data_IF_768020896649
#
_entry.id   IF_768020896649
#
_cell.length_a   1.000
_cell.length_b   1.000
_cell.length_c   1.000
_cell.angle_alpha   90.00
_cell.angle_beta   90.00
_cell.angle_gamma   90.00
#
_symmetry.space_group_name_H-M   'P 1'
#
loop_
_entity.id
_entity.type
_entity.pdbx_description
1 polymer ?
#
# COMPACT_ATOMS: atom_id res chain seq x y z
N UNK A 1 2.67 22.60 43.30
CA UNK A 1 2.87 21.73 41.77
C UNK A 1 2.94 20.61 42.00
N UNK A 2 1.52 20.18 41.21
CA UNK A 2 1.01 19.17 40.53
C UNK A 2 1.21 18.38 39.23
N UNK A 3 2.09 17.95 39.44
CA UNK A 3 2.25 16.72 37.65
C UNK A 3 1.75 15.84 37.24
N UNK A 4 0.48 16.60 36.74
CA UNK A 4 -0.07 15.03 35.57
C UNK A 4 0.44 14.66 34.94
N UNK A 5 0.68 13.26 35.13
CA UNK A 5 1.07 12.56 34.16
C UNK A 5 -0.08 12.70 32.59
N UNK A 6 0.24 12.66 31.78
CA UNK A 6 -0.85 12.42 30.58
C UNK A 6 -0.38 10.66 30.22
N UNK A 7 -1.82 9.97 30.68
CA UNK A 7 -1.62 8.80 30.36
C UNK A 7 -1.91 8.45 28.65
N UNK A 8 -0.96 7.95 27.67
CA UNK A 8 -1.21 7.52 26.31
C UNK A 8 -1.49 6.15 26.55
N UNK A 9 -2.47 5.86 25.58
CA UNK A 9 -2.61 4.39 25.33
C UNK A 9 -3.96 3.88 25.64
N UNK A 10 -5.41 4.79 24.90
CA UNK A 10 -6.60 4.17 24.80
C UNK A 10 -6.64 3.56 23.65
N UNK A 11 -7.31 2.23 24.03
CA UNK A 11 -7.85 1.16 23.19
C UNK A 11 -8.89 1.67 22.35
N UNK A 12 -9.17 1.80 21.31
CA UNK A 12 -10.49 2.25 20.98
C UNK A 12 -11.57 1.00 20.10
N UNK A 13 -12.33 1.20 20.84
CA UNK A 13 -13.74 -0.35 20.77
C UNK A 13 -13.86 0.00 19.36
N UNK A 14 -14.07 -1.91 18.76
CA UNK A 14 -15.17 -2.03 17.95
C UNK A 14 -16.48 -0.77 17.45
N UNK A 15 -17.22 -0.95 18.53
CA UNK A 15 -18.23 0.50 18.89
C UNK A 15 -18.13 1.77 18.65
N UNK A 16 -17.04 2.03 18.88
CA UNK A 16 -16.36 3.64 18.30
C UNK A 16 -16.03 3.71 17.03
N UNK A 17 -15.28 2.38 16.58
CA UNK A 17 -15.28 2.33 14.85
C UNK A 17 -16.53 2.43 14.46
N UNK A 18 -17.52 1.92 14.28
CA UNK A 18 -18.86 1.22 14.31
C UNK A 18 -19.84 2.77 13.75
N UNK A 19 -19.86 3.56 15.37
CA UNK A 19 -20.11 5.05 15.35
C UNK A 19 -19.45 6.11 14.57
N UNK A 20 -18.00 6.02 14.38
CA UNK A 20 -17.36 7.08 13.38
C UNK A 20 -17.89 6.46 11.97
N UNK A 21 -18.32 5.46 11.72
CA UNK A 21 -18.79 4.93 10.22
C UNK A 21 -19.78 5.75 9.86
N UNK A 22 -21.19 5.62 11.02
CA UNK A 22 -22.19 5.80 11.14
C UNK A 22 -22.18 7.22 10.46
N UNK A 23 -21.56 8.21 11.35
CA UNK A 23 -21.82 9.66 11.46
C UNK A 23 -21.04 10.00 10.20
N UNK A 24 -20.03 9.32 9.53
CA UNK A 24 -19.21 10.17 8.36
C UNK A 24 -20.59 9.23 7.30
N UNK A 25 -20.77 8.22 6.93
CA UNK A 25 -22.18 8.28 5.86
C UNK A 25 -23.05 9.19 6.01
N UNK A 26 -23.97 9.26 7.65
CA UNK A 26 -24.71 10.60 7.70
C UNK A 26 -24.01 11.95 6.89
N UNK A 27 -22.81 12.25 7.41
CA UNK A 27 -22.42 13.42 6.64
C UNK A 27 -22.04 13.34 5.19
N UNK A 28 -21.84 12.73 4.52
CA UNK A 28 -21.72 12.33 3.20
C UNK A 28 -23.26 12.45 2.43
N UNK A 29 -24.07 11.75 3.33
CA UNK A 29 -25.64 11.88 2.26
C UNK A 29 -26.27 13.22 2.53
N UNK A 30 -25.88 14.50 3.89
CA UNK A 30 -25.93 15.82 4.02
C UNK A 30 -25.28 16.31 2.45
N UNK A 31 -24.07 15.65 2.28
CA UNK A 31 -23.16 16.96 1.38
C UNK A 31 -23.76 16.45 0.16
N UNK A 32 -24.20 15.51 0.08
CA UNK A 32 -24.65 14.83 -1.48
C UNK A 32 -26.00 16.08 -1.67
N UNK A 33 -27.10 16.22 -0.82
CA UNK A 33 -28.25 17.17 -1.02
C UNK A 33 -27.67 18.35 -1.40
N UNK A 34 -26.74 18.97 -0.80
CA UNK A 34 -26.03 20.08 -0.88
C UNK A 34 -25.54 20.22 -2.19
N UNK A 35 -24.63 19.62 -2.73
CA UNK A 35 -24.28 19.44 -4.27
C UNK A 35 -24.94 19.53 -5.29
N UNK A 36 -26.14 18.81 -5.05
CA UNK A 36 -27.07 18.70 -6.34
C UNK A 36 -27.60 19.83 -6.75
N UNK A 37 -27.80 21.14 -5.74
CA UNK A 37 -28.91 22.42 -6.02
C UNK A 37 -27.06 23.02 -6.54
N UNK A 38 -25.95 22.91 -6.69
CA UNK A 38 -24.91 23.38 -7.52
C UNK A 38 -24.06 22.95 -8.53
N UNK A 39 -24.39 23.54 -10.01
CA UNK A 39 -23.60 23.21 -11.27
C UNK A 39 -22.71 23.04 -11.45
N UNK A 40 -21.83 21.86 -11.90
CA UNK A 40 -20.96 21.70 -12.88
C UNK A 40 -19.38 21.66 -12.45
N UNK A 41 -19.03 20.76 -11.61
CA UNK A 41 -17.09 20.84 -11.58
C UNK A 41 -17.34 19.83 -10.41
N UNK A 42 -18.14 18.58 -10.29
CA UNK A 42 -17.82 17.48 -8.97
C UNK A 42 -17.13 16.20 -9.38
N UNK A 43 -16.92 16.23 -10.35
CA UNK A 43 -16.33 14.77 -10.90
C UNK A 43 -14.74 14.63 -10.20
N UNK A 44 -13.88 15.35 -10.45
CA UNK A 44 -12.56 15.20 -9.99
C UNK A 44 -12.56 15.29 -7.96
N UNK A 45 -13.67 16.08 -7.83
CA UNK A 45 -14.17 16.49 -6.48
C UNK A 45 -14.31 15.06 -5.63
N UNK A 46 -15.37 14.88 -6.01
CA UNK A 46 -16.37 13.19 -5.58
C UNK A 46 -15.40 12.38 -5.38
N UNK A 47 -14.25 11.96 -6.32
CA UNK A 47 -13.02 10.74 -6.40
C UNK A 47 -11.98 11.15 -5.01
N UNK A 48 -11.63 12.36 -5.03
CA UNK A 48 -11.12 12.48 -3.60
C UNK A 48 -11.48 12.69 -2.50
N UNK A 49 -13.09 12.87 -2.91
CA UNK A 49 -13.97 12.97 -1.23
C UNK A 49 -14.52 11.72 -1.24
N UNK A 50 -14.59 10.76 -1.68
CA UNK A 50 -14.67 8.93 -1.32
C UNK A 50 -13.44 8.60 -1.48
N UNK A 51 -12.06 8.46 -1.72
CA UNK A 51 -11.09 8.25 -1.76
C UNK A 51 -10.60 8.75 -0.54
N UNK A 52 -10.63 9.47 0.52
CA UNK A 52 -10.75 9.54 1.73
C UNK A 52 -11.07 8.80 2.31
N UNK A 53 -10.21 7.59 3.01
CA UNK A 53 -10.84 6.10 3.98
C UNK A 53 -11.32 7.17 5.26
N UNK A 54 -12.29 6.56 5.62
CA UNK A 54 -12.89 6.61 6.87
C UNK A 54 -12.52 6.20 7.93
N UNK A 55 -10.67 5.81 8.03
CA UNK A 55 -9.74 5.34 8.87
C UNK A 55 -8.76 5.10 8.21
N UNK A 56 -7.85 6.53 7.97
CA UNK A 56 -6.48 6.64 7.61
C UNK A 56 -6.18 7.40 8.37
N UNK A 57 -4.53 6.70 9.63
CA UNK A 57 -4.02 7.37 10.83
C UNK A 57 -3.13 7.84 9.63
N UNK A 58 -3.31 9.38 10.14
CA UNK A 58 -2.40 10.20 10.21
C UNK A 58 -0.67 10.39 10.29
N UNK A 59 0.14 10.24 9.21
CA UNK A 59 1.16 9.68 8.94
C UNK A 59 1.91 9.87 10.29
N UNK A 60 1.73 9.07 11.57
CA UNK A 60 2.27 8.68 12.88
C UNK A 60 2.29 7.56 12.94
N UNK A 61 3.24 6.60 12.84
CA UNK A 61 3.64 5.32 13.03
C UNK A 61 3.24 5.04 14.79
N UNK A 62 1.71 4.77 14.42
CA UNK A 62 0.95 3.53 15.68
C UNK A 62 1.11 2.56 15.64
N UNK A 63 1.51 1.41 16.63
CA UNK A 63 1.80 0.14 16.32
C UNK A 63 0.79 -0.57 16.96
N UNK A 64 -0.20 -0.24 17.46
CA UNK A 64 -1.45 -0.87 18.29
C UNK A 64 -2.34 -0.52 17.48
N UNK A 65 -2.72 -0.05 16.90
CA UNK A 65 -3.71 -0.02 15.54
C UNK A 65 -4.06 -0.84 14.75
N UNK A 66 -3.04 -1.79 13.97
CA UNK A 66 -3.26 -2.40 12.52
C UNK A 66 -3.48 -3.76 12.87
N UNK A 67 -3.66 -4.56 14.21
CA UNK A 67 -4.50 -5.85 14.07
C UNK A 67 -5.55 -6.19 14.54
N UNK A 68 -6.44 -4.79 15.02
CA UNK A 68 -7.73 -4.79 15.02
C UNK A 68 -8.90 -4.55 14.47
N UNK A 69 -8.33 -4.19 12.99
CA UNK A 69 -8.86 -3.43 11.99
C UNK A 69 -9.14 -4.90 10.81
N UNK A 70 -9.32 -5.94 10.39
CA UNK A 70 -10.01 -6.58 9.62
C UNK A 70 -10.52 -8.15 10.20
N UNK A 71 -11.41 -7.76 11.00
CA UNK A 71 -12.09 -9.07 11.13
C UNK A 71 -13.21 -10.00 10.45
N UNK A 72 -13.22 -9.77 9.06
CA UNK A 72 -13.91 -10.23 8.17
C UNK A 72 -12.95 -10.22 6.89
N UNK A 73 -11.72 -10.30 6.96
CA UNK A 73 -10.66 -10.45 5.81
C UNK A 73 -10.78 -12.41 5.98
N UNK A 74 -11.61 -12.79 5.53
CA UNK A 74 -11.67 -14.35 4.77
C UNK A 74 -9.89 -14.62 3.95
N UNK A 75 -9.74 -13.20 3.30
CA UNK A 75 -8.44 -13.01 2.73
C UNK A 75 -6.81 -12.98 3.13
N UNK A 76 -6.99 -13.06 4.56
CA UNK A 76 -6.03 -12.71 5.25
C UNK A 76 -5.10 -14.03 6.10
N UNK A 77 -6.33 -14.76 6.15
CA UNK A 77 -5.68 -16.37 6.74
C UNK A 77 -5.03 -17.26 5.72
N UNK A 78 -5.90 -17.04 4.65
CA UNK A 78 -5.48 -17.57 3.86
C UNK A 78 -4.23 -16.90 2.58
N UNK A 79 -4.41 -15.71 2.63
CA UNK A 79 -3.39 -15.17 1.83
C UNK A 79 -1.92 -15.21 3.12
N UNK A 80 -2.31 -14.84 4.50
CA UNK A 80 -0.39 -15.68 5.29
C UNK A 80 -0.35 -16.72 5.58
N UNK A 81 -1.23 -17.84 4.92
CA UNK A 81 -0.53 -18.94 4.66
C UNK A 81 -0.13 -19.85 6.21
N UNK A 82 -0.80 -20.18 6.95
CA UNK A 82 -0.51 -20.96 8.34
C UNK A 82 0.43 -20.82 8.89
N UNK A 83 0.32 -19.67 9.76
CA UNK A 83 1.08 -19.17 11.34
C UNK A 83 2.82 -19.80 10.73
N UNK A 84 3.34 -19.38 9.71
CA UNK A 84 4.70 -20.23 10.13
C UNK A 84 5.38 -18.16 10.16
N UNK A 85 6.21 -18.64 11.36
CA UNK A 85 7.19 -17.63 12.07
C UNK A 85 7.70 -16.83 10.91
N UNK A 86 8.00 -17.39 9.57
CA UNK A 86 8.37 -16.19 8.43
C UNK A 86 7.95 -15.27 7.91
N UNK A 87 6.23 -15.81 7.69
CA UNK A 87 5.40 -14.94 7.62
C UNK A 87 5.27 -13.75 8.48
N UNK A 88 5.20 -14.33 9.79
CA UNK A 88 5.13 -13.35 10.82
C UNK A 88 6.27 -12.07 10.66
N UNK A 89 7.08 -12.45 9.72
CA UNK A 89 7.65 -11.28 10.25
C UNK A 89 8.43 -10.79 9.03
N UNK A 90 7.07 -10.41 7.96
CA UNK A 90 7.44 -9.51 6.92
C UNK A 90 6.72 -8.21 7.16
N UNK A 91 7.03 -7.54 6.50
CA UNK A 91 6.24 -5.84 6.07
C UNK A 91 5.06 -6.13 4.82
N UNK A 92 4.26 -4.99 5.00
CA UNK A 92 3.49 -5.77 3.39
C UNK A 92 3.42 -3.98 2.91
N UNK A 93 4.04 -4.02 1.58
CA UNK A 93 4.01 -2.68 0.99
C UNK A 93 2.89 -2.81 -0.47
N UNK A 94 2.45 -1.66 -1.50
CA UNK A 94 1.83 -1.50 -2.14
C UNK A 94 2.97 -1.59 -3.33
N UNK A 95 3.20 -1.71 -4.50
CA UNK A 95 4.07 -2.16 -5.73
C UNK A 95 3.59 -1.71 -6.68
N UNK A 96 3.55 -0.99 -7.30
CA UNK A 96 3.06 -0.73 -8.87
C UNK A 96 3.48 -0.55 -9.79
N UNK A 97 5.35 -0.83 -9.54
CA UNK A 97 6.04 -1.10 -10.87
C UNK A 97 7.47 -1.94 -10.07
N UNK A 98 8.46 -2.43 -11.04
CA UNK A 98 9.51 -2.91 -11.07
C UNK A 98 10.54 -2.03 -10.51
N UNK A 99 11.64 -2.24 -9.98
CA UNK A 99 12.78 -1.50 -10.18
C UNK A 99 13.48 -1.40 -11.34
N UNK A 100 13.97 -0.62 -11.89
CA UNK A 100 15.10 -0.18 -12.79
C UNK A 100 16.45 -1.51 -12.96
N UNK A 101 16.26 -1.83 -14.07
CA UNK A 101 17.33 -2.71 -14.42
C UNK A 101 18.62 -1.97 -14.49
N UNK A 102 18.69 -0.52 -13.94
CA UNK A 102 19.92 -0.01 -13.54
C UNK A 102 20.44 -0.57 -12.18
N UNK A 103 19.46 -0.46 -11.25
CA UNK A 103 19.79 -1.00 -9.86
C UNK A 103 20.62 -2.24 -9.97
N UNK A 104 20.38 -3.31 -10.56
CA UNK A 104 21.10 -4.53 -10.53
C UNK A 104 22.70 -4.56 -10.08
N UNK A 105 23.09 -3.73 -9.84
CA UNK A 105 24.44 -3.43 -9.37
C UNK A 105 24.85 -2.42 -8.03
N UNK A 106 23.56 -1.76 -8.28
CA UNK A 106 23.32 -0.58 -6.83
C UNK A 106 23.75 -1.62 -5.25
N UNK A 107 24.43 -0.81 -4.82
CA UNK A 107 25.50 -1.11 -3.74
C UNK A 107 24.80 0.14 -2.17
N UNK A 108 24.58 -0.19 -1.26
CA UNK A 108 24.24 0.11 0.30
C UNK A 108 25.15 2.11 -0.31
N UNK A 109 26.18 1.99 -0.38
CA UNK A 109 27.26 2.72 0.12
C UNK A 109 26.82 4.09 -1.50
N UNK A 110 26.11 3.39 -2.56
CA UNK A 110 25.76 4.47 -3.66
C UNK A 110 24.57 5.41 -3.07
N UNK A 111 23.51 5.38 -2.00
CA UNK A 111 23.43 5.95 -1.22
C UNK A 111 21.53 5.68 -1.45
N UNK A 112 20.88 6.53 -1.37
CA UNK A 112 18.96 6.27 -1.35
C UNK A 112 18.94 5.97 -3.08
N UNK A 113 17.66 4.91 -3.24
CA UNK A 113 17.47 5.07 -4.86
C UNK A 113 16.59 5.85 -5.19
N UNK A 114 16.87 6.51 -5.95
CA UNK A 114 15.65 7.62 -6.90
C UNK A 114 14.90 7.17 -7.64
N UNK A 115 13.50 6.44 -7.18
CA UNK A 115 13.18 5.55 -8.53
C UNK A 115 11.63 5.97 -7.85
N UNK A 116 10.88 5.09 -8.69
CA UNK A 116 9.30 4.67 -8.79
C UNK A 116 8.68 3.77 -8.84
N UNK A 117 8.38 3.09 -7.44
CA UNK A 117 8.10 1.34 -8.00
C UNK A 117 7.07 1.17 -6.75
N UNK A 118 7.13 1.65 -5.86
CA UNK A 118 5.73 1.73 -4.57
C UNK A 118 5.78 2.92 -3.65
N UNK A 119 4.37 3.21 -3.67
CA UNK A 119 3.99 4.45 -3.07
C UNK A 119 4.75 4.63 -1.50
N UNK A 120 5.77 3.50 -0.76
CA UNK A 120 6.69 3.55 0.52
C UNK A 120 5.52 3.63 1.77
N UNK A 121 3.88 3.30 1.24
CA UNK A 121 3.13 3.16 2.55
C UNK A 121 3.28 1.88 2.84
N UNK A 122 3.50 1.49 4.33
CA UNK A 122 3.43 0.10 4.78
C UNK A 122 1.82 0.39 5.57
N UNK A 123 1.71 -0.80 4.99
CA UNK A 123 -0.06 -1.07 5.50
C UNK A 123 -0.45 -2.41 6.10
N UNK A 124 0.80 -2.78 6.82
CA UNK A 124 0.11 -4.20 7.04
C UNK A 124 1.76 -5.01 7.73
N UNK A 125 2.05 -5.72 9.46
CA UNK A 125 2.93 -6.40 9.38
C UNK A 125 2.23 -6.54 10.98
N UNK A 126 3.23 -8.05 11.68
CA UNK A 126 2.99 -7.87 12.97
C UNK A 126 3.57 -7.12 14.16
N UNK A 127 3.23 -6.74 15.38
CA UNK A 127 3.89 -5.72 16.05
C UNK A 127 5.27 -5.57 16.40
N UNK A 128 6.10 -7.67 16.06
CA UNK A 128 7.52 -7.01 16.01
C UNK A 128 8.18 -6.68 14.63
N UNK A 129 7.44 -6.86 13.51
CA UNK A 129 7.93 -6.79 12.24
C UNK A 129 7.76 -4.62 11.75
N UNK A 130 6.69 -4.23 12.39
CA UNK A 130 6.59 -2.87 12.90
C UNK A 130 7.60 -2.24 13.37
N UNK A 131 8.56 -3.11 14.46
CA UNK A 131 9.46 -2.08 15.23
C UNK A 131 10.35 -2.16 14.40
N UNK A 132 10.57 -3.67 13.61
CA UNK A 132 12.02 -4.16 13.11
C UNK A 132 11.64 -2.82 12.16
N UNK A 133 11.09 -2.58 11.17
CA UNK A 133 10.83 -1.44 10.18
C UNK A 133 11.12 -0.17 10.78
N UNK A 134 10.62 0.12 11.44
CA UNK A 134 10.60 1.42 12.70
C UNK A 134 12.32 1.83 12.89
N UNK A 135 12.75 0.60 13.70
CA UNK A 135 14.28 0.78 14.06
C UNK A 135 15.15 0.49 12.37
N UNK A 136 14.99 -0.20 11.58
CA UNK A 136 15.64 -0.86 10.55
C UNK A 136 15.79 0.97 9.54
N UNK A 137 14.77 1.75 9.60
CA UNK A 137 13.99 3.04 9.00
C UNK A 137 15.12 3.87 9.33
N UNK A 138 14.96 3.63 10.53
CA UNK A 138 15.61 5.25 11.48
C UNK A 138 17.51 5.28 11.58
N UNK A 139 17.86 3.74 11.25
CA UNK A 139 18.98 3.62 11.50
C UNK A 139 19.74 3.51 10.09
N UNK A 140 18.86 3.67 8.96
CA UNK A 140 19.24 4.01 7.49
C UNK A 140 19.51 5.38 7.23
N UNK A 141 17.84 5.84 8.07
CA UNK A 141 17.79 7.19 7.32
C UNK A 141 19.08 8.30 8.40
N UNK A 142 19.53 7.66 8.85
CA UNK A 142 20.65 8.43 9.67
C UNK A 142 22.20 8.57 9.67
N UNK A 143 21.88 6.87 8.95
CA UNK A 143 23.33 6.69 8.33
C UNK A 143 23.31 7.13 6.71
N UNK A 144 22.73 7.42 6.04
CA UNK A 144 22.68 8.57 4.32
C UNK A 144 22.37 9.76 5.14
N UNK A 145 21.70 10.23 5.96
CA UNK A 145 22.01 12.05 6.12
C UNK A 145 22.76 12.23 6.69
N UNK A 146 24.07 11.17 7.58
CA UNK A 146 25.50 11.63 7.86
C UNK A 146 26.31 11.55 6.71
N UNK A 147 26.14 10.99 5.97
CA UNK A 147 26.74 11.08 4.40
C UNK A 147 26.37 12.14 3.84
N UNK A 148 25.51 12.83 3.76
CA UNK A 148 24.74 14.02 2.82
C UNK A 148 24.03 13.04 1.61
N UNK A 149 23.57 12.41 1.73
CA UNK A 149 22.94 11.53 0.64
C UNK A 149 21.20 11.46 0.71
N UNK A 150 20.97 11.86 2.07
CA UNK A 150 19.24 12.09 2.46
C UNK A 150 18.91 13.63 1.43
N UNK A 151 17.76 13.41 0.88
CA UNK A 151 17.51 14.39 0.01
C UNK A 151 16.04 14.85 0.38
N UNK A 152 15.76 14.34 1.83
CA UNK A 152 14.34 14.34 2.70
C UNK A 152 13.15 13.91 2.15
N UNK A 153 13.19 12.81 1.09
CA UNK A 153 11.76 11.98 0.15
C UNK A 153 12.18 10.30 1.63
N UNK A 154 11.23 10.30 2.08
CA UNK A 154 11.16 8.67 2.21
C UNK A 154 11.50 7.58 1.69
N UNK A 155 10.59 7.92 0.42
CA UNK A 155 10.57 6.86 -0.62
C UNK A 155 12.06 6.48 -0.91
N UNK A 156 12.85 7.26 -0.91
CA UNK A 156 13.91 7.01 -1.43
C UNK A 156 15.19 5.78 -0.69
N UNK A 157 14.53 6.24 0.46
CA UNK A 157 15.08 5.53 1.74
C UNK A 157 14.43 3.71 1.43
N UNK A 158 13.24 4.05 1.81
CA UNK A 158 12.43 3.04 1.57
C UNK A 158 12.29 2.12 0.47
N UNK A 159 12.77 2.16 -0.63
CA UNK A 159 13.50 1.91 -2.01
C UNK A 159 14.87 1.07 -2.11
N UNK A 160 15.35 1.73 -1.40
CA UNK A 160 17.11 1.29 -0.93
C UNK A 160 16.87 -0.31 0.03
N UNK A 161 16.17 -0.02 1.19
CA UNK A 161 15.90 -1.17 1.97
C UNK A 161 14.75 -2.23 1.02
N UNK A 162 14.43 -2.21 0.11
CA UNK A 162 13.59 -3.29 -0.60
C UNK A 162 14.47 -4.11 -1.09
N UNK A 163 15.85 -3.67 -1.52
CA UNK A 163 17.09 -3.87 -2.38
C UNK A 163 17.77 -4.53 -1.38
N UNK A 164 18.13 -4.37 0.09
CA UNK A 164 19.21 -4.56 0.92
C UNK A 164 18.53 -5.70 2.15
N UNK A 165 16.42 -5.44 2.16
CA UNK A 165 16.28 -7.05 3.31
C UNK A 165 14.83 -7.05 2.20
N UNK A 166 15.25 -7.93 1.03
CA UNK A 166 14.05 -8.20 0.10
C UNK A 166 13.14 -9.62 0.75
N UNK A 167 13.66 -10.46 1.74
CA UNK A 167 13.22 -10.86 2.27
C UNK A 167 12.33 -11.04 3.18
N UNK A 168 12.91 -9.56 3.76
CA UNK A 168 11.51 -8.94 4.96
C UNK A 168 10.30 -8.69 4.55
N UNK A 169 10.30 -8.33 2.93
CA UNK A 169 9.46 -7.73 2.22
C UNK A 169 8.31 -8.40 1.51
N UNK A 170 6.71 -8.91 1.87
CA UNK A 170 6.07 -8.44 0.57
C UNK A 170 5.16 -7.53 0.21
N UNK A 171 4.90 -7.91 -1.07
CA UNK A 171 4.50 -6.58 -1.88
C UNK A 171 2.84 -7.10 -2.01
N UNK A 172 1.94 -6.28 -2.53
CA UNK A 172 0.78 -6.46 -3.53
C UNK A 172 1.10 -6.11 -4.46
N UNK A 173 1.19 -6.38 -5.69
CA UNK A 173 2.09 -6.21 -7.16
C UNK A 173 0.74 -5.82 -7.57
N UNK A 174 0.21 -4.39 -8.17
CA UNK A 174 -0.85 -4.38 -9.23
C UNK A 174 -0.54 -4.52 -10.76
N UNK A 175 0.77 -4.54 -10.88
CA UNK A 175 1.07 -4.52 -12.41
C UNK A 175 1.67 -6.00 -12.29
N UNK A 176 1.43 -6.86 -11.60
CA UNK A 176 2.30 -8.40 -11.74
C UNK A 176 1.78 -8.78 -13.41
N UNK A 177 2.51 -8.90 -14.40
CA UNK A 177 1.95 -9.79 -15.41
C UNK A 177 1.72 -10.76 -15.18
N UNK A 178 2.59 -11.55 -14.30
CA UNK A 178 1.94 -13.41 -14.04
C UNK A 178 0.90 -13.38 -13.02
N UNK A 179 -0.09 -12.44 -12.69
CA UNK A 179 -0.89 -12.64 -12.00
C UNK A 179 -1.72 -13.12 -12.52
N UNK A 180 -2.83 -14.37 -11.90
CA UNK A 180 -3.47 -15.28 -12.44
C UNK A 180 -4.76 -14.29 -12.86
N UNK A 181 -5.62 -13.69 -12.24
CA UNK A 181 -6.05 -12.47 -13.19
C UNK A 181 -5.99 -11.58 -14.29
N UNK A 182 -4.96 -11.38 -14.72
CA UNK A 182 -4.23 -10.98 -15.83
C UNK A 182 -4.56 -11.65 -16.75
N UNK A 183 -4.46 -12.97 -16.51
CA UNK A 183 -4.26 -14.26 -17.82
C UNK A 183 -5.73 -14.10 -18.64
N UNK A 184 -6.69 -13.77 -17.64
CA UNK A 184 -8.25 -14.07 -17.87
C UNK A 184 -8.80 -12.88 -18.63
N UNK A 185 -7.45 -11.86 -18.63
CA UNK A 185 -8.20 -10.24 -19.27
C UNK A 185 -7.83 -10.53 -20.97
N UNK A 186 -6.80 -11.31 -21.26
CA UNK A 186 -6.27 -11.00 -22.66
C UNK A 186 -5.45 -9.69 -22.99
N UNK A 187 -5.09 -9.54 -23.80
CA UNK A 187 -3.96 -8.53 -24.19
C UNK A 187 -4.51 -7.23 -23.52
N UNK A 188 -4.24 -6.28 -23.08
CA UNK A 188 -4.22 -5.13 -22.39
C UNK A 188 -4.75 -4.23 -23.58
N UNK A 189 -5.81 -3.32 -23.00
CA UNK A 189 -6.22 -2.90 -24.21
C UNK A 189 -5.35 -0.85 -23.50
N UNK A 190 -4.56 -0.62 -25.03
CA UNK A 190 -3.76 0.52 -23.81
C UNK A 190 -4.70 2.05 -23.51
N UNK A 191 -5.03 1.56 -22.64
CA UNK A 191 -5.99 3.03 -22.05
C UNK A 191 -4.97 3.23 -20.76
N UNK A 192 -4.46 4.76 -20.75
CA UNK A 192 -3.83 4.71 -19.32
C UNK A 192 -4.52 4.78 -17.81
N UNK A 193 -5.52 3.73 -18.02
CA UNK A 193 -6.11 3.71 -16.55
C UNK A 193 -6.35 2.42 -16.51
N UNK A 194 -6.41 1.22 -17.43
CA UNK A 194 -6.49 0.18 -17.47
C UNK A 194 -5.30 -0.86 -17.79
N UNK A 195 -5.21 -1.48 -15.93
CA UNK A 195 -3.87 -2.30 -16.26
C UNK A 195 -3.80 -3.57 -16.37
N UNK A 196 -2.84 -4.55 -15.86
CA UNK A 196 -3.05 -5.90 -15.09
C UNK A 196 -4.13 -6.42 -15.21
N UNK A 197 -4.47 -5.89 -13.88
CA UNK A 197 -6.05 -6.44 -12.92
C UNK A 197 -7.07 -5.59 -13.36
N UNK A 198 -7.24 -4.98 -14.78
CA UNK A 198 -8.70 -3.95 -14.92
C UNK A 198 -8.53 -2.47 -14.54
N UNK A 199 -9.80 -1.64 -14.72
CA UNK A 199 -9.88 -0.44 -14.03
C UNK A 199 -9.91 -0.56 -12.25
N UNK A 200 -8.77 -0.44 -11.61
CA UNK A 200 -8.63 -0.13 -9.91
C UNK A 200 -7.93 1.20 -9.58
N UNK A 201 -8.98 2.31 -10.26
CA UNK A 201 -8.69 3.20 -9.54
C UNK A 201 -7.28 3.91 -10.30
N UNK A 202 -6.79 4.80 -9.04
CA UNK A 202 -5.37 5.13 -9.44
C UNK A 202 -4.53 3.89 -8.44
N UNK A 203 -3.09 3.72 -9.38
CA UNK A 203 -2.88 2.66 -8.50
C UNK A 203 -2.29 2.90 -7.39
N UNK A 204 -2.05 4.07 -6.51
CA UNK A 204 -1.98 3.96 -5.26
C UNK A 204 -2.57 3.92 -4.11
N UNK A 205 -3.87 3.87 -4.50
CA UNK A 205 -4.54 3.53 -4.10
C UNK A 205 -5.39 1.87 -3.89
N UNK A 206 -4.78 1.10 -4.60
CA UNK A 206 -5.00 -0.55 -4.91
C UNK A 206 -5.29 -1.01 -3.96
N UNK A 207 -3.81 -0.73 -2.94
CA UNK A 207 -4.08 -1.70 -1.67
C UNK A 207 -4.98 -1.99 -0.85
N UNK A 208 -6.11 -0.83 -0.93
CA UNK A 208 -7.33 -0.56 0.00
C UNK A 208 -8.77 -1.49 -0.66
N UNK A 209 -8.78 -1.47 -2.23
CA UNK A 209 -9.34 -2.42 -2.97
C UNK A 209 -8.99 -3.54 -2.86
N UNK A 210 -8.15 -3.91 -2.31
CA UNK A 210 -7.19 -5.69 -2.14
C UNK A 210 -7.20 -5.78 -0.76
N UNK A 211 -7.66 -4.99 0.38
CA UNK A 211 -7.87 -4.98 1.60
C UNK A 211 -9.43 -5.10 2.19
N UNK A 212 -9.91 -4.29 1.59
CA UNK A 212 -11.90 -3.96 1.44
C UNK A 212 -12.27 -5.69 1.09
N UNK A 213 -13.45 -5.60 2.00
CA UNK A 213 -14.08 -6.64 1.98
C UNK A 213 -14.95 -6.95 0.20
N UNK A 214 -16.11 -7.75 0.00
CA UNK A 214 -16.62 -7.95 -1.17
C UNK A 214 -17.38 -7.35 -1.29
N UNK A 215 -18.29 -6.49 -0.73
CA UNK A 215 -19.31 -5.36 -0.53
C UNK A 215 -18.74 -4.55 -0.86
N UNK A 216 -17.41 -3.42 -0.16
CA UNK A 216 -17.02 -2.79 -0.19
C UNK A 216 -16.54 -2.54 -1.83
N UNK A 217 -15.43 -3.50 -2.21
CA UNK A 217 -15.12 -3.77 -3.63
C UNK A 217 -15.73 -3.70 -4.56
N UNK A 218 -17.49 -4.20 -4.56
CA UNK A 218 -18.11 -4.15 -5.45
C UNK A 218 -18.53 -2.92 -6.05
N UNK A 219 -18.36 -2.29 -4.28
CA UNK A 219 -18.98 -0.48 -4.75
C UNK A 219 -17.80 0.01 -5.15
N UNK A 220 -16.80 -0.10 -5.03
CA UNK A 220 -15.19 0.68 -5.22
C UNK A 220 -15.45 0.66 -7.03
N UNK A 221 -15.74 -0.92 -6.90
CA UNK A 221 -15.88 -1.33 -8.70
C UNK A 221 -16.85 -0.15 -9.39
N UNK A 222 -18.13 -0.24 -8.74
CA UNK A 222 -19.51 0.19 -9.43
C UNK A 222 -18.75 1.75 -9.52
N UNK A 223 -18.19 2.59 -8.17
CA UNK A 223 -17.92 3.88 -9.04
C UNK A 223 -16.87 4.12 -9.94
N UNK A 224 -15.61 2.95 -10.16
CA UNK A 224 -14.87 2.89 -11.34
C UNK A 224 -15.41 2.93 -12.45
N UNK A 225 -16.57 2.24 -12.50
CA UNK A 225 -17.22 2.05 -13.57
C UNK A 225 -17.86 3.46 -14.49
N UNK A 226 -18.49 3.81 -13.10
CA UNK A 226 -19.88 5.23 -13.31
C UNK A 226 -18.60 6.55 -13.65
N UNK A 227 -17.35 6.58 -13.59
CA UNK A 227 -16.32 7.20 -13.59
C UNK A 227 -15.98 7.54 -14.84
N UNK A 228 -15.48 5.96 -15.62
CA UNK A 228 -15.28 5.66 -16.90
C UNK A 228 -16.43 6.35 -17.85
N UNK A 229 -17.90 6.41 -17.85
CA UNK A 229 -18.77 6.79 -18.83
C UNK A 229 -18.79 8.04 -18.59
N UNK A 230 -18.11 9.24 -17.78
CA UNK A 230 -18.42 10.17 -18.15
C UNK A 230 -16.59 10.16 -18.47
N UNK A 231 -15.81 9.67 -19.32
CA UNK A 231 -14.44 10.33 -19.63
C UNK A 231 -14.84 9.86 -21.41
N UNK A 232 -13.58 10.57 -21.60
CA UNK A 232 -13.51 10.28 -23.26
C UNK A 232 -13.38 9.29 -24.09
N UNK A 233 -13.88 7.90 -23.41
CA UNK A 233 -13.86 6.76 -23.62
C UNK A 233 -15.62 5.91 -22.99
N UNK A 234 -16.75 6.48 -22.72
CA UNK A 234 -17.18 6.06 -21.53
C UNK A 234 -18.44 5.31 -22.12
N UNK A 235 -18.32 4.66 -24.19
CA UNK A 235 -19.24 4.08 -24.46
C UNK A 235 -18.76 2.54 -24.76
N UNK A 236 -17.33 2.44 -23.60
CA UNK A 236 -16.34 1.40 -23.70
C UNK A 236 -16.63 0.80 -22.23
N UNK A 237 -17.53 -0.68 -22.03
CA UNK A 237 -17.50 -0.82 -20.32
C UNK A 237 -15.89 -1.33 -20.45
N UNK A 238 -15.67 -1.11 -19.12
CA UNK A 238 -14.11 -0.94 -18.95
C UNK A 238 -14.21 -2.13 -17.90
N UNK A 239 -13.28 -3.17 -17.83
CA UNK A 239 -12.66 -4.44 -16.82
C UNK A 239 -12.56 -3.68 -15.79
N UNK A 240 -13.81 -4.77 -14.75
CA UNK A 240 -13.61 -4.59 -13.39
C UNK A 240 -12.31 -4.72 -13.04
N UNK A 241 -12.08 -4.29 -11.63
CA UNK A 241 -10.76 -4.20 -10.97
C UNK A 241 -11.19 -5.56 -10.58
N UNK A 242 -9.80 -6.25 -9.74
CA UNK A 242 -9.54 -8.09 -9.71
C UNK A 242 -8.64 -7.85 -8.24
N UNK A 243 -8.36 -8.75 -7.61
CA UNK A 243 -7.83 -9.37 -6.51
C UNK A 243 -6.41 -10.08 -7.32
N UNK A 244 -5.21 -9.48 -6.79
CA UNK A 244 -3.85 -10.10 -7.36
C UNK A 244 -3.32 -11.00 -6.34
N UNK A 245 -2.19 -11.48 -6.12
CA UNK A 245 -1.75 -12.52 -5.22
C UNK A 245 -0.56 -11.45 -4.53
N UNK A 246 -0.20 -12.05 -3.43
CA UNK A 246 0.86 -11.27 -2.64
C UNK A 246 2.04 -11.73 -3.28
N UNK A 247 3.25 -10.98 -3.55
CA UNK A 247 4.82 -11.82 -3.96
C UNK A 247 5.63 -11.35 -3.29
N UNK A 248 6.47 -12.51 -2.47
CA UNK A 248 7.90 -11.94 -2.19
C UNK A 248 8.61 -10.31 -3.11
N UNK A 249 9.07 -9.48 -2.24
CA UNK A 249 9.85 -8.60 -2.95
C UNK A 249 11.43 -9.52 -3.73
N UNK A 250 11.76 -10.05 -3.09
CA UNK A 250 13.21 -10.77 -3.45
C UNK A 250 12.47 -11.77 -4.55
N UNK A 251 11.27 -12.34 -4.98
CA UNK A 251 10.53 -12.85 -5.69
C UNK A 251 11.06 -11.75 -7.15
N UNK A 252 10.04 -10.67 -6.98
CA UNK A 252 10.05 -9.70 -8.00
C UNK A 252 11.72 -8.97 -8.33
N UNK A 253 12.45 -8.86 -7.59
CA UNK A 253 13.41 -8.73 -7.74
C UNK A 253 14.53 -9.62 -8.89
N UNK A 254 14.31 -10.85 -8.74
CA UNK A 254 15.28 -11.68 -8.78
C UNK A 254 14.07 -12.25 -10.83
N UNK A 255 12.94 -11.52 -10.42
CA UNK A 255 12.50 -11.48 -11.88
C UNK A 255 13.32 -10.33 -12.92
N UNK A 256 13.63 -9.48 -12.19
CA UNK A 256 13.70 -8.54 -12.95
C UNK A 256 15.82 -8.12 -12.72
N UNK A 257 15.75 -8.68 -11.95
CA UNK A 257 17.62 -8.72 -12.00
C UNK A 257 18.56 -9.75 -12.19
N UNK A 258 17.39 -11.26 -12.74
CA UNK A 258 17.69 -12.26 -12.90
C UNK A 258 18.13 -12.96 -11.69
N UNK A 259 18.01 -14.76 -11.60
CA UNK A 259 17.79 -15.39 -10.43
C UNK A 259 19.03 -15.55 -9.91
N UNK A 260 20.16 -15.23 -10.00
CA UNK A 260 21.94 -15.36 -9.87
C UNK A 260 21.51 -13.90 -9.09
N UNK A 261 20.82 -12.86 -9.07
CA UNK A 261 20.73 -11.69 -8.43
C UNK A 261 21.13 -12.19 -6.67
N UNK A 262 21.68 -11.01 -6.35
CA UNK A 262 21.85 -11.14 -4.88
C UNK A 262 21.83 -10.00 -4.33
N UNK A 263 20.80 -9.60 -3.06
CA UNK A 263 20.55 -8.82 -2.53
C UNK A 263 22.01 -7.72 -1.88
N UNK A 264 22.33 -6.83 -2.02
CA UNK A 264 23.84 -5.50 -0.85
C UNK A 264 23.62 -6.24 0.12
N UNK A 265 24.76 -6.47 0.66
CA UNK A 265 25.08 -6.39 2.13
C UNK A 265 24.77 -5.33 2.51
N UNK A 266 23.98 -5.66 3.87
CA UNK A 266 23.66 -4.42 4.47
C UNK A 266 25.59 -4.35 5.49
N UNK A 267 25.33 -3.25 5.65
CA UNK A 267 26.66 -2.89 6.81
C UNK A 267 26.06 -2.20 8.00
N UNK A 268 24.77 -1.71 8.03
CA UNK A 268 24.22 -1.35 9.28
C UNK A 268 23.54 -2.52 10.36
N UNK A 269 24.09 -2.67 11.60
CA UNK A 269 23.27 -3.49 12.39
C UNK A 269 22.12 -3.37 12.47
N UNK A 270 21.30 -3.71 12.44
CA UNK A 270 19.23 -3.74 12.66
C UNK A 270 19.09 -5.34 13.41
N UNK A 271 17.93 -4.94 14.26
CA UNK A 271 17.53 -6.19 14.75
C UNK A 271 16.89 -7.42 13.76
N UNK A 272 17.85 -8.93 14.73
CA UNK A 272 17.34 -10.08 13.94
C UNK A 272 18.21 -10.23 12.31
N UNK A 273 19.07 -9.52 12.36
CA UNK A 273 20.05 -9.60 11.16
C UNK A 273 21.67 -10.44 11.96
N UNK A 274 21.75 -10.69 12.58
CA UNK A 274 23.24 -11.29 13.63
C UNK A 274 22.96 -12.89 13.51
#
# INVERSE_FOLDING_TARGET
>A
MHNRRLGLGGYVSPETCKEWRQRRLSELEHEDDVEREGNKTASTHIIQKLSKPLCLAEHHFRSSSIQAFCPHCLNCDHCWGHNTPEVAATCNFPVCRIPHPSYTNWQEHMGPIDGYFSEASFFGGSPHTVSWWRETYYAYHDHYLRQGHFVGKDQNLIFSLFLLFPSRIIAVWLDDPDAPAHKELGPVQDTAHEGFLGSCGENWFYYQFWLANLADRLAMNEIWEKAALWSWGGWRRRRECRLTRVVWVKELLHRQFGKDWRPPMPSIAVPGNS
#
